data_IF_575636413836
#
_entry.id   IF_575636413836
#
_cell.length_a   1.000
_cell.length_b   1.000
_cell.length_c   1.000
_cell.angle_alpha   90.00
_cell.angle_beta   90.00
_cell.angle_gamma   90.00
#
_symmetry.space_group_name_H-M   'P 1'
#
loop_
_entity.id
_entity.type
_entity.pdbx_description
1 polymer ?
#
# COMPACT_ATOMS: atom_id res chain seq x y z
N UNK A 1 22.26 17.17 -39.16
CA UNK A 1 22.87 16.43 -37.74
C UNK A 1 22.94 17.14 -36.86
N UNK A 2 22.59 16.57 -35.98
CA UNK A 2 21.61 16.03 -34.57
C UNK A 2 23.20 15.86 -33.95
N UNK A 3 23.76 16.12 -33.11
CA UNK A 3 25.00 15.64 -32.34
C UNK A 3 24.03 14.90 -31.16
N UNK A 4 24.03 13.45 -30.79
CA UNK A 4 23.49 13.26 -29.59
C UNK A 4 24.46 13.00 -28.45
N UNK A 5 24.50 13.90 -27.59
CA UNK A 5 25.46 13.56 -26.49
C UNK A 5 25.41 11.86 -25.81
N UNK A 6 27.07 12.18 -25.12
CA UNK A 6 27.26 10.71 -25.20
C UNK A 6 27.65 10.59 -23.17
N UNK A 7 25.87 11.30 -23.00
CA UNK A 7 25.96 11.18 -20.88
C UNK A 7 25.19 9.31 -21.33
N UNK A 8 24.77 9.35 -21.68
CA UNK A 8 23.70 7.77 -21.77
C UNK A 8 24.61 6.64 -21.74
N UNK A 9 25.95 6.77 -22.04
CA UNK A 9 26.63 5.29 -22.39
C UNK A 9 26.81 4.88 -20.43
N UNK A 10 27.49 5.94 -19.86
CA UNK A 10 28.11 5.87 -18.48
C UNK A 10 27.17 5.63 -17.15
N UNK A 11 25.84 5.30 -17.36
CA UNK A 11 25.01 4.85 -16.04
C UNK A 11 24.78 3.63 -16.37
N UNK A 12 25.23 2.42 -17.16
CA UNK A 12 24.62 1.00 -17.11
C UNK A 12 26.23 0.57 -16.92
N UNK A 13 26.92 1.39 -17.19
CA UNK A 13 28.54 0.62 -16.51
C UNK A 13 28.79 0.49 -15.25
N UNK A 14 27.96 1.61 -14.27
CA UNK A 14 28.00 2.01 -13.15
C UNK A 14 27.32 1.37 -11.90
N UNK A 15 26.43 0.94 -12.62
CA UNK A 15 25.01 0.17 -11.89
C UNK A 15 25.60 -1.31 -11.59
N UNK A 16 26.05 -1.79 -13.29
CA UNK A 16 26.68 -3.02 -13.24
C UNK A 16 28.19 -3.06 -12.01
N UNK A 17 28.74 -2.57 -12.12
CA UNK A 17 30.13 -2.35 -10.32
C UNK A 17 29.82 -2.23 -9.72
N UNK A 18 28.32 -1.35 -9.05
CA UNK A 18 27.88 -1.71 -8.01
C UNK A 18 27.00 -2.75 -7.18
N UNK A 19 26.39 -3.34 -8.31
CA UNK A 19 25.90 -4.81 -8.51
C UNK A 19 26.70 -6.00 -7.75
N UNK A 20 27.69 -6.06 -8.58
CA UNK A 20 28.94 -6.58 -8.31
C UNK A 20 29.61 -6.60 -6.70
N UNK A 21 29.91 -5.39 -6.48
CA UNK A 21 30.25 -4.84 -5.17
C UNK A 21 29.41 -5.81 -4.42
N UNK A 22 28.15 -5.59 -4.33
CA UNK A 22 27.07 -6.20 -3.47
C UNK A 22 26.89 -7.32 -3.18
N UNK A 23 27.55 -8.35 -4.24
CA UNK A 23 26.94 -9.87 -4.32
C UNK A 23 28.39 -10.25 -3.40
N UNK A 24 29.56 -9.46 -3.75
CA UNK A 24 30.99 -10.07 -2.62
C UNK A 24 30.92 -9.50 -1.37
N UNK A 25 30.37 -8.37 -1.05
CA UNK A 25 30.00 -8.40 0.56
C UNK A 25 29.64 -9.06 1.14
N UNK A 26 27.92 -9.71 0.50
CA UNK A 26 27.18 -10.90 1.12
C UNK A 26 28.01 -12.22 1.39
N UNK A 27 28.86 -12.30 0.08
CA UNK A 27 29.27 -13.91 0.35
C UNK A 27 30.69 -13.99 0.92
N UNK A 28 31.37 -12.40 1.41
CA UNK A 28 32.42 -12.27 2.10
C UNK A 28 31.20 -12.61 3.71
N UNK A 29 30.06 -11.66 3.82
CA UNK A 29 29.58 -12.29 5.25
C UNK A 29 29.57 -13.70 5.51
N UNK A 30 28.89 -14.29 4.41
CA UNK A 30 28.23 -15.98 4.78
C UNK A 30 29.91 -16.74 4.79
N UNK A 31 30.96 -16.47 4.31
CA UNK A 31 32.11 -17.36 3.88
C UNK A 31 32.54 -16.75 5.83
N UNK A 32 32.62 -15.81 6.26
CA UNK A 32 32.94 -15.23 7.79
C UNK A 32 31.95 -15.86 8.91
N UNK A 33 30.33 -16.41 8.74
CA UNK A 33 29.65 -17.02 9.51
C UNK A 33 29.40 -18.65 8.90
N UNK A 34 30.66 -19.01 8.45
CA UNK A 34 30.49 -20.20 8.14
C UNK A 34 29.29 -20.90 7.10
N UNK A 35 28.82 -20.40 6.56
CA UNK A 35 27.20 -20.92 5.99
C UNK A 35 28.28 -21.89 4.80
N UNK A 36 27.67 -23.31 4.54
CA UNK A 36 28.10 -23.65 3.70
C UNK A 36 27.23 -23.66 2.28
N UNK A 37 28.07 -23.91 1.14
CA UNK A 37 27.92 -23.14 -0.14
C UNK A 37 26.06 -23.46 -0.70
N UNK A 38 25.93 -24.50 0.02
CA UNK A 38 24.33 -24.90 -0.74
C UNK A 38 23.09 -24.18 0.21
N UNK A 39 23.44 -23.47 1.41
CA UNK A 39 22.73 -23.05 2.49
C UNK A 39 23.17 -21.61 1.78
N UNK A 40 23.91 -20.78 0.85
CA UNK A 40 24.33 -19.69 0.46
C UNK A 40 22.91 -19.18 -0.74
N UNK A 41 22.63 -20.37 -1.24
CA UNK A 41 21.62 -20.71 -2.41
C UNK A 41 20.12 -19.59 -1.75
N UNK A 42 20.03 -20.26 -0.38
CA UNK A 42 18.85 -20.29 -0.06
C UNK A 42 18.84 -18.85 0.70
N UNK A 43 19.68 -18.22 0.91
CA UNK A 43 20.27 -16.85 1.31
C UNK A 43 19.82 -15.99 -0.12
N UNK A 44 20.46 -16.68 -0.74
CA UNK A 44 20.30 -15.39 -1.88
C UNK A 44 18.84 -15.61 -2.67
N UNK A 45 18.21 -16.96 -2.50
CA UNK A 45 16.89 -16.84 -2.55
C UNK A 45 15.58 -15.99 -1.89
N UNK A 46 16.09 -15.97 -0.64
CA UNK A 46 15.55 -15.32 0.50
C UNK A 46 16.10 -13.34 -0.15
N UNK A 47 16.75 -13.04 -0.32
CA UNK A 47 17.04 -12.32 -0.15
C UNK A 47 16.84 -11.31 -1.58
N UNK A 48 16.62 -12.23 -2.43
CA UNK A 48 15.99 -11.70 -4.14
C UNK A 48 14.23 -11.77 -3.84
N UNK A 49 13.40 -12.54 -2.86
CA UNK A 49 12.46 -12.13 -2.33
C UNK A 49 12.16 -10.79 -1.90
N UNK A 50 13.27 -10.84 -0.80
CA UNK A 50 12.82 -9.21 0.44
C UNK A 50 13.62 -8.15 -0.48
N UNK A 51 14.05 -7.90 -1.15
CA UNK A 51 14.68 -7.07 -2.25
C UNK A 51 13.71 -7.04 -3.50
N UNK A 52 13.39 -7.83 -3.99
CA UNK A 52 12.36 -7.56 -4.98
C UNK A 52 11.09 -6.89 -4.82
N UNK A 53 10.71 -6.48 -5.69
CA UNK A 53 9.57 -5.18 -5.62
C UNK A 53 8.03 -6.01 -5.28
N UNK A 54 7.90 -4.88 -4.17
CA UNK A 54 6.24 -5.63 -3.71
C UNK A 54 5.10 -4.60 -3.91
N UNK A 55 4.37 -5.13 -4.60
CA UNK A 55 3.05 -4.13 -4.66
C UNK A 55 1.86 -3.64 -2.80
N UNK A 56 2.85 -4.73 -1.99
CA UNK A 56 2.56 -4.49 -0.45
C UNK A 56 2.66 -3.40 -0.11
N UNK A 57 2.04 -1.99 0.05
CA UNK A 57 2.44 -0.61 0.45
C UNK A 57 3.21 -0.84 1.86
N UNK A 58 3.02 -1.45 3.03
CA UNK A 58 3.43 -1.89 3.84
C UNK A 58 4.15 -2.79 4.27
N UNK A 59 4.92 -3.47 3.73
CA UNK A 59 5.93 -4.28 3.82
C UNK A 59 7.02 -3.68 3.06
N UNK A 60 8.43 -3.40 4.09
CA UNK A 60 9.75 -3.20 3.31
C UNK A 60 10.13 -3.81 2.31
N UNK A 61 11.04 -3.41 1.69
CA UNK A 61 11.34 -3.38 0.85
C UNK A 61 12.82 -3.49 0.52
N UNK A 62 13.74 -4.54 1.10
CA UNK A 62 15.11 -4.42 1.40
C UNK A 62 15.89 -3.44 0.39
N UNK A 63 16.49 -2.76 0.59
CA UNK A 63 18.10 -2.76 -0.16
C UNK A 63 19.22 -3.32 -0.02
N UNK A 64 19.47 -3.88 -0.64
CA UNK A 64 20.55 -5.02 -0.74
C UNK A 64 21.49 -4.88 0.20
N UNK A 65 22.06 -3.35 0.76
CA UNK A 65 23.08 -3.13 1.80
C UNK A 65 22.54 -3.07 2.55
N UNK A 66 20.39 -2.74 3.23
CA UNK A 66 20.11 -3.05 4.62
C UNK A 66 19.92 -4.07 4.92
N UNK A 67 20.00 -5.20 3.87
CA UNK A 67 19.51 -6.61 4.04
C UNK A 67 21.17 -6.95 4.31
N UNK A 68 22.31 -6.76 3.57
CA UNK A 68 23.14 -7.23 4.52
C UNK A 68 23.74 -6.76 6.11
N UNK A 69 23.35 -5.37 6.51
CA UNK A 69 23.39 -4.94 7.51
C UNK A 69 22.23 -5.90 8.48
N UNK A 70 21.08 -5.60 8.38
CA UNK A 70 20.28 -6.66 8.77
C UNK A 70 21.47 -8.67 9.68
N UNK A 71 21.44 -8.70 8.27
CA UNK A 71 22.33 -10.30 8.08
C UNK A 71 23.53 -10.21 9.13
N UNK A 72 24.28 -8.87 9.78
CA UNK A 72 25.16 -8.59 10.20
C UNK A 72 25.00 -8.63 11.77
N UNK A 73 23.32 -7.78 11.93
CA UNK A 73 22.84 -7.44 12.97
C UNK A 73 21.78 -8.76 13.80
N UNK A 74 21.75 -10.12 13.08
CA UNK A 74 21.20 -11.62 13.44
C UNK A 74 22.68 -12.08 13.74
N UNK A 75 23.59 -12.02 13.33
CA UNK A 75 24.87 -13.10 13.60
C UNK A 75 24.99 -13.98 13.31
N UNK A 76 25.42 -15.23 13.38
CA UNK A 76 25.81 -16.57 12.62
C UNK A 76 24.89 -17.19 13.07
N UNK A 77 24.54 -17.67 14.68
CA UNK A 77 24.13 -18.12 15.06
C UNK A 77 22.47 -17.93 14.61
N UNK A 78 21.93 -17.12 14.97
CA UNK A 78 20.22 -17.08 14.82
C UNK A 78 19.87 -17.01 12.86
N UNK A 79 21.24 -16.66 12.54
CA UNK A 79 20.81 -16.74 10.51
C UNK A 79 20.89 -18.69 10.34
N UNK A 80 21.76 -18.93 11.14
CA UNK A 80 21.55 -20.90 10.60
C UNK A 80 20.07 -20.96 11.25
N UNK A 81 19.68 -20.54 12.31
CA UNK A 81 18.20 -21.05 12.47
C UNK A 81 17.19 -20.75 11.74
N UNK A 82 16.94 -19.25 11.16
CA UNK A 82 16.12 -18.86 9.89
C UNK A 82 16.51 -19.58 9.04
N UNK A 83 17.35 -20.22 8.64
CA UNK A 83 18.34 -20.94 7.43
C UNK A 83 17.24 -22.28 7.69
N UNK A 84 17.57 -22.53 9.05
CA UNK A 84 16.93 -24.29 9.07
C UNK A 84 15.05 -23.94 8.87
N UNK A 85 14.67 -22.96 9.66
CA UNK A 85 13.16 -22.87 9.68
C UNK A 85 12.67 -22.66 7.82
N UNK A 86 13.65 -22.31 7.32
CA UNK A 86 12.80 -22.17 5.80
C UNK A 86 13.50 -23.98 5.13
N UNK A 87 14.50 -24.19 5.50
CA UNK A 87 14.66 -25.64 4.54
C UNK A 87 13.74 -26.65 5.02
N UNK A 88 13.05 -26.67 6.52
CA UNK A 88 11.95 -27.46 6.89
C UNK A 88 10.69 -27.28 5.99
N UNK A 89 10.40 -25.51 6.15
CA UNK A 89 8.98 -25.53 4.82
C UNK A 89 9.59 -25.86 3.55
N UNK A 90 10.48 -25.90 3.13
CA UNK A 90 10.86 -26.14 1.84
C UNK A 90 10.43 -27.89 1.53
N UNK A 91 11.06 -28.43 2.74
CA UNK A 91 11.28 -30.17 2.82
C UNK A 91 9.26 -30.37 2.94
N UNK A 92 8.91 -29.82 3.52
CA UNK A 92 7.72 -29.78 3.91
C UNK A 92 6.57 -29.77 2.83
N UNK A 93 7.06 -28.48 1.93
CA UNK A 93 6.41 -28.68 0.43
C UNK A 93 7.05 -29.94 -0.50
N UNK A 94 7.77 -30.90 -0.62
CA UNK A 94 8.10 -31.47 -1.37
C UNK A 94 7.49 -33.06 -0.88
N UNK A 95 7.43 -32.81 0.49
CA UNK A 95 7.10 -34.12 0.71
C UNK A 95 5.19 -34.07 0.74
N UNK A 96 4.78 -32.69 0.96
CA UNK A 96 3.21 -32.64 0.84
C UNK A 96 2.81 -33.11 -0.81
N UNK A 97 3.51 -32.60 -1.77
CA UNK A 97 3.33 -32.20 -3.16
C UNK A 97 3.75 -34.14 -4.14
N UNK A 98 4.74 -34.39 -3.38
CA UNK A 98 4.73 -36.03 -3.41
C UNK A 98 3.85 -36.73 -2.91
N UNK A 99 2.74 -36.70 -1.91
CA UNK A 99 1.58 -37.77 -1.68
C UNK A 99 0.78 -37.24 -2.27
N UNK A 100 0.20 -35.78 -2.44
CA UNK A 100 -0.87 -35.22 -3.28
C UNK A 100 -0.52 -35.86 -4.76
N UNK A 101 0.60 -36.28 -5.29
CA UNK A 101 1.16 -36.82 -6.65
C UNK A 101 0.59 -38.52 -6.98
N UNK A 102 0.49 -38.86 -5.79
CA UNK A 102 0.37 -40.29 -5.74
C UNK A 102 -1.47 -40.30 -5.08
N UNK A 103 -2.28 -39.53 -5.71
CA UNK A 103 -3.77 -39.26 -5.25
C UNK A 103 -4.10 -39.77 -6.74
N UNK A 104 -4.95 -40.83 -6.68
CA UNK A 104 -5.96 -41.70 -7.47
C UNK A 104 -6.93 -40.83 -8.03
N UNK A 105 -7.50 -40.72 -7.58
CA UNK A 105 -9.32 -39.91 -7.14
C UNK A 105 -8.07 -37.94 -8.07
N UNK A 106 -8.67 -37.75 -9.13
CA UNK A 106 -8.51 -37.00 -9.84
C UNK A 106 -8.93 -35.14 -9.54
N UNK A 107 -10.38 -35.61 -8.66
CA UNK A 107 -10.88 -34.43 -8.18
C UNK A 107 -10.15 -34.27 -6.59
N UNK A 108 -9.73 -34.88 -5.68
CA UNK A 108 -9.69 -34.87 -4.49
C UNK A 108 -8.15 -34.34 -5.06
N UNK A 109 -7.09 -35.19 -5.59
CA UNK A 109 -6.18 -34.70 -6.18
C UNK A 109 -5.91 -33.13 -6.25
N UNK A 110 -6.76 -32.43 -7.25
CA UNK A 110 -6.59 -31.11 -7.93
C UNK A 110 -6.80 -30.25 -6.77
N UNK A 111 -8.36 -30.92 -5.85
CA UNK A 111 -7.98 -29.65 -4.25
C UNK A 111 -7.38 -29.41 -3.38
N UNK A 112 -6.55 -30.94 -3.08
CA UNK A 112 -5.50 -30.36 -2.66
C UNK A 112 -4.23 -29.54 -3.43
N UNK A 113 -4.08 -29.92 -4.94
CA UNK A 113 -2.81 -29.08 -5.33
C UNK A 113 -3.32 -27.70 -5.38
N UNK A 114 -4.29 -27.45 -5.48
CA UNK A 114 -5.00 -25.74 -5.35
C UNK A 114 -4.29 -25.47 -4.01
N UNK A 115 -4.87 -26.10 -2.68
CA UNK A 115 -4.68 -25.57 -1.10
C UNK A 115 -2.93 -25.90 -1.31
N UNK A 116 -2.41 -26.94 -1.90
CA UNK A 116 -0.74 -26.29 -1.55
C UNK A 116 0.04 -25.18 -2.42
N UNK A 117 -0.82 -25.51 -3.85
CA UNK A 117 -0.04 -24.22 -4.61
C UNK A 117 -0.29 -22.59 -3.86
N UNK A 118 -1.86 -23.03 -3.00
CA UNK A 118 -1.85 -21.77 -2.43
C UNK A 118 -0.89 -21.02 -1.61
N UNK A 119 -0.78 -22.36 -0.49
CA UNK A 119 0.66 -21.76 0.43
C UNK A 119 1.85 -21.50 0.07
N UNK A 120 1.91 -22.17 -1.29
CA UNK A 120 3.36 -22.58 -1.98
C UNK A 120 3.70 -20.97 -2.63
N UNK A 121 2.71 -20.56 -2.86
CA UNK A 121 2.09 -18.95 -3.68
C UNK A 121 2.64 -18.10 -2.57
N UNK A 122 1.84 -18.14 -1.28
CA UNK A 122 1.72 -16.94 -0.65
C UNK A 122 3.24 -16.93 0.40
N UNK A 123 3.93 -18.25 0.10
CA UNK A 123 5.23 -18.29 0.92
C UNK A 123 6.48 -16.86 1.04
N UNK A 124 6.28 -16.69 -0.65
CA UNK A 124 7.38 -15.44 -0.51
C UNK A 124 6.44 -14.21 0.19
N UNK A 125 5.42 -13.35 0.42
CA UNK A 125 4.94 -12.89 0.85
C UNK A 125 4.98 -12.67 2.45
N UNK A 126 4.60 -14.23 3.10
CA UNK A 126 5.07 -14.17 4.10
C UNK A 126 6.56 -14.28 4.40
N UNK A 127 7.34 -14.68 3.59
CA UNK A 127 8.54 -14.50 4.34
C UNK A 127 9.07 -12.91 4.40
N UNK A 128 8.63 -12.35 3.05
CA UNK A 128 8.10 -10.60 3.29
C UNK A 128 7.73 -9.67 4.59
N UNK A 129 6.78 -10.63 5.08
CA UNK A 129 6.20 -10.15 6.66
C UNK A 129 7.50 -10.39 7.57
N UNK A 130 7.49 -11.80 7.45
CA UNK A 130 8.91 -11.97 8.47
C UNK A 130 9.79 -11.18 8.92
N UNK A 131 10.66 -10.51 7.77
CA UNK A 131 11.92 -9.84 7.51
C UNK A 131 11.08 -8.55 7.95
N UNK A 132 9.90 -7.95 7.88
CA UNK A 132 9.53 -6.53 7.88
C UNK A 132 9.19 -6.31 9.79
N UNK A 133 10.44 -6.62 10.47
CA UNK A 133 10.63 -5.97 11.47
C UNK A 133 11.62 -4.79 11.53
N UNK A 134 11.42 -3.78 12.57
CA UNK A 134 12.34 -2.91 12.89
C UNK A 134 13.95 -3.50 12.87
N UNK A 135 14.15 -3.76 13.54
CA UNK A 135 15.89 -4.60 13.75
C UNK A 135 15.87 -5.86 13.62
N UNK A 136 16.81 -6.59 14.30
CA UNK A 136 17.00 -7.94 13.71
C UNK A 136 16.65 -8.79 14.89
N UNK A 137 16.42 -8.23 16.13
CA UNK A 137 15.87 -8.98 17.44
C UNK A 137 14.59 -9.39 16.66
N UNK A 138 13.54 -8.47 16.65
CA UNK A 138 11.98 -8.43 16.16
C UNK A 138 12.10 -9.53 14.80
N UNK A 139 12.83 -9.04 13.96
CA UNK A 139 12.57 -10.12 12.55
C UNK A 139 13.08 -11.29 13.02
N UNK A 140 14.26 -11.83 14.23
CA UNK A 140 14.52 -13.29 14.43
C UNK A 140 13.44 -13.61 15.45
N UNK A 141 12.92 -13.01 15.96
CA UNK A 141 11.44 -13.41 16.77
C UNK A 141 10.18 -13.54 16.09
N UNK A 142 9.85 -13.25 14.80
CA UNK A 142 9.46 -13.40 14.27
C UNK A 142 9.35 -15.11 13.38
N UNK A 143 10.58 -15.16 12.68
CA UNK A 143 10.75 -16.24 12.33
C UNK A 143 11.05 -17.59 13.80
N UNK A 144 11.23 -17.05 14.76
CA UNK A 144 11.14 -18.28 15.97
C UNK A 144 9.88 -18.37 16.34
N UNK A 145 8.95 -18.19 16.41
CA UNK A 145 7.49 -18.11 16.77
C UNK A 145 6.63 -18.08 15.01
N UNK A 146 6.83 -18.68 14.22
CA UNK A 146 6.51 -18.72 13.04
C UNK A 146 6.10 -20.30 12.79
N UNK A 147 4.85 -20.47 12.41
CA UNK A 147 4.93 -22.03 11.77
C UNK A 147 3.83 -22.19 10.62
N UNK A 148 4.10 -21.90 9.63
CA UNK A 148 4.00 -22.13 8.32
C UNK A 148 4.10 -23.28 8.07
N UNK A 149 5.46 -23.86 8.27
CA UNK A 149 5.53 -25.26 8.14
C UNK A 149 4.13 -26.40 8.32
N UNK A 150 3.32 -25.99 9.58
CA UNK A 150 2.38 -26.43 9.75
C UNK A 150 0.97 -26.73 8.46
N UNK A 151 1.31 -25.62 7.62
CA UNK A 151 0.36 -25.49 6.75
C UNK A 151 0.31 -26.73 5.68
N UNK A 152 1.84 -26.46 5.31
CA UNK A 152 2.37 -28.04 4.71
C UNK A 152 1.96 -29.30 4.92
N UNK A 153 2.68 -29.86 5.90
CA UNK A 153 2.21 -30.95 6.96
C UNK A 153 0.37 -31.38 7.24
N UNK A 154 -0.26 -30.14 7.38
CA UNK A 154 -1.70 -30.75 7.22
C UNK A 154 -1.81 -30.79 6.12
N UNK A 155 -1.63 -30.79 5.25
CA UNK A 155 -2.03 -30.90 3.39
C UNK A 155 -1.37 -32.48 3.39
N UNK A 156 -0.45 -32.75 3.69
CA UNK A 156 0.01 -33.88 3.03
C UNK A 156 -0.38 -34.43 4.18
N UNK A 157 -1.03 -35.03 5.27
CA UNK A 157 -1.85 -35.50 6.28
C UNK A 157 -2.75 -35.83 5.65
N UNK A 158 -3.87 -34.88 5.00
CA UNK A 158 -4.87 -34.68 4.38
C UNK A 158 -4.91 -35.70 2.78
N UNK A 159 -3.87 -35.16 2.28
CA UNK A 159 -3.60 -36.10 1.26
C UNK A 159 -3.41 -37.75 1.25
N UNK A 160 -2.92 -37.97 2.46
CA UNK A 160 -2.67 -39.84 3.06
C UNK A 160 -3.82 -40.50 2.91
N UNK A 161 -4.89 -39.68 4.48
CA UNK A 161 -5.62 -40.25 4.46
C UNK A 161 -6.72 -40.33 2.88
N UNK A 162 -6.68 -40.16 2.18
CA UNK A 162 -7.11 -40.17 0.85
C UNK A 162 -6.25 -41.32 0.12
N UNK A 163 -5.33 -41.59 0.35
CA UNK A 163 -4.72 -42.84 -0.38
C UNK A 163 -4.93 -43.97 0.40
N UNK A 164 -4.83 -44.12 1.90
CA UNK A 164 -5.33 -45.35 2.58
C UNK A 164 -7.25 -45.43 2.51
N UNK A 165 -7.84 -44.73 2.17
CA UNK A 165 -9.34 -44.96 1.83
C UNK A 165 -10.19 -45.53 0.36
N UNK A 166 -8.60 -45.68 -0.52
CA UNK A 166 -8.89 -46.16 -2.32
C UNK A 166 -8.20 -47.37 -1.74
N UNK A 167 -7.84 -48.31 -0.81
CA UNK A 167 -7.85 -49.50 -1.19
C UNK A 167 -8.94 -50.57 -0.15
N UNK A 168 -9.93 -49.84 -0.16
CA UNK A 168 -11.08 -50.55 0.08
C UNK A 168 -12.66 -50.04 -0.91
N UNK A 169 -13.09 -51.18 -1.45
CA UNK A 169 -14.14 -50.83 -2.29
C UNK A 169 -13.94 -51.02 -3.86
N UNK A 170 -13.85 -52.30 -4.10
CA UNK A 170 -14.54 -53.10 -5.38
C UNK A 170 -15.83 -53.21 -5.72
N UNK A 171 -16.22 -52.56 -6.41
CA UNK A 171 -17.31 -53.49 -7.07
C UNK A 171 -18.06 -52.78 -8.29
N UNK A 172 -17.90 -53.57 -9.17
CA UNK A 172 -18.33 -53.27 -10.61
C UNK A 172 -19.63 -52.63 -11.42
N UNK A 173 -20.15 -51.98 -12.77
CA UNK A 173 -20.40 -52.01 -13.34
C UNK A 173 -21.83 -52.10 -13.54
N UNK A 174 -22.12 -50.85 -13.96
CA UNK A 174 -23.60 -50.08 -14.71
C UNK A 174 -23.26 -49.11 -16.53
N UNK A 175 -23.73 -49.49 -17.43
CA UNK A 175 -22.85 -48.87 -18.54
C UNK A 175 -24.14 -47.16 -18.55
N UNK A 176 -23.52 -46.26 -18.85
CA UNK A 176 -23.97 -44.88 -18.78
C UNK A 176 -24.41 -44.83 -20.20
N UNK A 177 -25.77 -44.85 -20.45
CA UNK A 177 -26.87 -44.03 -21.30
C UNK A 177 -26.36 -42.44 -21.50
N UNK A 178 -26.31 -41.63 -22.78
CA UNK A 178 -25.59 -40.17 -23.29
C UNK A 178 -27.14 -39.83 -22.61
N UNK A 179 -26.86 -38.79 -21.33
CA UNK A 179 -28.04 -37.42 -21.48
C UNK A 179 -27.56 -36.47 -21.72
N UNK A 180 -28.28 -35.84 -22.56
CA UNK A 180 -27.84 -34.56 -23.48
C UNK A 180 -27.13 -33.48 -22.26
N UNK A 181 -26.25 -33.32 -22.52
CA UNK A 181 -25.12 -32.18 -21.86
C UNK A 181 -26.24 -30.81 -21.75
N UNK A 182 -26.79 -30.25 -20.92
CA UNK A 182 -27.46 -29.21 -20.60
C UNK A 182 -26.84 -27.90 -20.53
N UNK A 183 -26.97 -26.83 -20.98
CA UNK A 183 -26.06 -25.69 -20.98
C UNK A 183 -26.27 -25.02 -19.62
N UNK A 184 -25.02 -24.53 -19.24
CA UNK A 184 -24.91 -24.20 -17.81
C UNK A 184 -25.64 -23.10 -17.77
N UNK A 185 -25.85 -21.93 -18.59
CA UNK A 185 -26.36 -20.96 -18.68
C UNK A 185 -28.15 -20.94 -18.53
N UNK A 186 -28.64 -22.05 -18.75
CA UNK A 186 -29.98 -22.38 -18.81
C UNK A 186 -30.19 -22.68 -17.83
N UNK A 187 -29.28 -23.51 -16.71
CA UNK A 187 -29.42 -23.54 -15.18
C UNK A 187 -29.24 -22.95 -14.39
N UNK A 188 -29.38 -21.46 -14.80
CA UNK A 188 -28.82 -20.52 -14.02
C UNK A 188 -30.63 -19.64 -13.54
N UNK A 189 -30.68 -18.62 -12.09
CA UNK A 189 -32.01 -18.59 -11.97
C UNK A 189 -32.39 -16.94 -12.56
N UNK A 190 -33.31 -16.34 -12.92
CA UNK A 190 -33.86 -15.23 -13.43
C UNK A 190 -32.16 -13.91 -13.03
N UNK A 191 -32.15 -13.93 -11.79
CA UNK A 191 -31.16 -12.68 -11.33
C UNK A 191 -29.61 -13.55 -11.77
N UNK A 192 -29.10 -14.37 -11.29
CA UNK A 192 -28.54 -14.88 -11.74
C UNK A 192 -27.75 -14.49 -13.34
N UNK A 193 -28.58 -15.14 -13.83
CA UNK A 193 -28.39 -14.21 -15.48
C UNK A 193 -28.21 -13.03 -15.52
N UNK A 194 -29.13 -12.23 -14.89
CA UNK A 194 -28.87 -10.96 -14.83
C UNK A 194 -27.36 -10.07 -14.86
N UNK A 195 -26.85 -11.47 -13.73
CA UNK A 195 -25.27 -11.32 -12.85
C UNK A 195 -24.55 -11.31 -14.55
N UNK A 196 -24.57 -12.25 -15.18
CA UNK A 196 -23.71 -13.03 -16.42
C UNK A 196 -23.78 -12.58 -17.32
N UNK A 197 -25.06 -11.84 -17.40
CA UNK A 197 -25.39 -11.19 -18.99
C UNK A 197 -24.44 -9.44 -18.41
N UNK A 198 -24.37 -8.95 -17.24
CA UNK A 198 -23.47 -7.80 -17.03
C UNK A 198 -22.28 -8.46 -17.62
N UNK A 199 -21.78 -9.10 -16.87
CA UNK A 199 -20.46 -9.71 -17.10
C UNK A 199 -20.15 -9.86 -18.29
N UNK A 200 -20.98 -10.68 -19.71
CA UNK A 200 -20.84 -11.28 -20.61
C UNK A 200 -20.55 -9.29 -21.52
N UNK A 201 -21.47 -8.75 -21.06
CA UNK A 201 -21.85 -7.62 -22.01
C UNK A 201 -19.97 -6.15 -21.55
N UNK A 202 -19.55 -6.41 -20.46
CA UNK A 202 -18.47 -5.79 -20.26
C UNK A 202 -17.31 -6.94 -21.24
N UNK A 203 -17.05 -8.11 -21.40
CA UNK A 203 -16.12 -8.47 -21.65
C UNK A 203 -16.32 -9.08 -23.45
N UNK A 204 -17.87 -8.65 -24.05
CA UNK A 204 -17.81 -8.65 -25.67
C UNK A 204 -18.19 -7.49 -26.10
N UNK A 205 -18.13 -6.53 -25.31
CA UNK A 205 -17.37 -4.77 -26.08
C UNK A 205 -16.65 -4.42 -26.45
N UNK A 206 -16.02 -3.75 -27.29
CA UNK A 206 -14.58 -3.01 -27.20
C UNK A 206 -14.39 -1.83 -25.96
N UNK A 207 -13.93 -1.91 -25.27
CA UNK A 207 -13.51 -0.36 -24.82
C UNK A 207 -12.96 0.59 -25.21
N UNK A 208 -13.74 2.09 -25.16
CA UNK A 208 -13.45 2.88 -25.56
C UNK A 208 -12.60 4.13 -24.92
N UNK A 209 -12.34 3.48 -23.40
CA UNK A 209 -11.12 4.60 -22.67
C UNK A 209 -10.17 4.01 -22.26
N UNK A 210 -9.78 2.64 -22.93
CA UNK A 210 -8.51 2.39 -22.76
C UNK A 210 -7.99 1.06 -23.94
N UNK A 211 -7.06 1.77 -24.72
CA UNK A 211 -6.38 1.00 -26.28
C UNK A 211 -5.37 -0.21 -25.40
N UNK A 212 -6.43 -1.42 -24.68
CA UNK A 212 -5.92 -2.86 -24.69
C UNK A 212 -5.92 -3.55 -24.86
N UNK A 213 -4.82 -4.53 -25.50
CA UNK A 213 -5.23 -5.42 -26.16
C UNK A 213 -5.50 -6.98 -25.35
N UNK A 214 -6.98 -6.85 -24.67
CA UNK A 214 -7.17 -8.17 -24.19
C UNK A 214 -7.99 -8.54 -24.67
N UNK A 215 -8.26 -10.24 -25.05
CA UNK A 215 -9.17 -10.73 -25.52
C UNK A 215 -10.41 -10.26 -25.49
N UNK A 216 -11.02 -10.07 -26.83
CA UNK A 216 -12.48 -9.39 -26.80
C UNK A 216 -13.04 -11.28 -26.90
N UNK A 217 -14.53 -11.02 -26.42
CA UNK A 217 -15.37 -12.71 -26.46
C UNK A 217 -16.12 -11.94 -27.74
N UNK A 218 -16.70 -13.00 -28.49
CA UNK A 218 -17.69 -13.53 -28.74
C UNK A 218 -19.13 -14.11 -27.73
N UNK A 219 -19.97 -13.68 -27.75
CA UNK A 219 -21.08 -14.36 -27.07
C UNK A 219 -21.12 -15.55 -27.40
N UNK A 220 -20.76 -16.42 -28.09
CA UNK A 220 -20.55 -18.42 -28.07
C UNK A 220 -19.68 -18.24 -27.54
N UNK A 221 -17.81 -18.04 -27.57
CA UNK A 221 -16.83 -17.89 -26.91
C UNK A 221 -17.48 -18.10 -25.14
N UNK A 222 -18.02 -16.66 -24.81
CA UNK A 222 -17.93 -16.38 -23.73
C UNK A 222 -19.32 -17.87 -23.24
N UNK A 223 -20.49 -18.26 -23.76
CA UNK A 223 -20.93 -19.61 -23.28
C UNK A 223 -20.38 -20.62 -23.43
N UNK A 224 -19.78 -21.16 -24.12
CA UNK A 224 -18.83 -22.68 -24.51
C UNK A 224 -17.63 -21.70 -22.94
N UNK A 225 -17.43 -21.12 -22.61
CA UNK A 225 -16.43 -20.57 -21.08
C UNK A 225 -17.07 -20.88 -20.20
N UNK A 226 -18.77 -20.73 -20.04
CA UNK A 226 -19.70 -20.89 -19.09
C UNK A 226 -19.36 -22.77 -18.77
N UNK A 227 -19.84 -23.38 -19.78
CA UNK A 227 -19.84 -24.51 -19.98
C UNK A 227 -18.81 -25.87 -19.67
N UNK A 228 -17.41 -24.97 -20.05
CA UNK A 228 -16.16 -25.69 -18.96
C UNK A 228 -16.06 -25.03 -18.05
N UNK A 229 -16.63 -24.24 -17.20
CA UNK A 229 -16.26 -23.84 -16.01
C UNK A 229 -17.43 -24.95 -15.20
N UNK A 230 -18.14 -25.11 -15.41
CA UNK A 230 -19.35 -25.69 -14.81
C UNK A 230 -20.15 -24.55 -14.16
N UNK A 231 -21.52 -25.54 -13.99
CA UNK A 231 -22.57 -24.75 -12.67
C UNK A 231 -22.07 -24.10 -11.33
N UNK A 232 -21.06 -25.20 -10.90
CA UNK A 232 -20.54 -24.58 -9.94
C UNK A 232 -19.74 -23.39 -9.80
N UNK A 233 -18.54 -23.25 -10.75
CA UNK A 233 -17.70 -22.50 -10.55
C UNK A 233 -18.60 -20.77 -11.37
N UNK A 234 -19.26 -21.07 -12.61
CA UNK A 234 -20.23 -20.17 -12.73
C UNK A 234 -20.66 -19.77 -11.19
N UNK A 235 -21.20 -20.16 -10.59
CA UNK A 235 -21.98 -19.73 -9.55
C UNK A 235 -21.49 -19.10 -8.36
N UNK A 236 -20.15 -19.58 -8.14
CA UNK A 236 -19.03 -19.07 -7.04
C UNK A 236 -18.65 -17.65 -8.12
N UNK A 237 -18.38 -17.11 -9.96
CA UNK A 237 -18.28 -16.19 -9.70
C UNK A 237 -19.32 -15.30 -9.79
N UNK A 238 -20.40 -15.31 -9.84
CA UNK A 238 -21.46 -14.64 -9.97
C UNK A 238 -21.22 -14.04 -8.21
N UNK A 239 -20.94 -15.10 -7.43
CA UNK A 239 -20.91 -14.42 -5.83
C UNK A 239 -20.10 -13.80 -5.51
N UNK A 240 -18.69 -13.56 -6.23
CA UNK A 240 -17.86 -12.67 -6.16
C UNK A 240 -17.76 -11.29 -6.52
N UNK A 241 -18.59 -11.79 -7.86
CA UNK A 241 -18.68 -10.26 -8.73
C UNK A 241 -19.99 -9.65 -7.99
N UNK A 242 -21.04 -10.29 -7.55
CA UNK A 242 -21.74 -9.71 -6.58
C UNK A 242 -21.41 -8.63 -5.02
N UNK A 243 -20.49 -9.81 -4.30
CA UNK A 243 -19.84 -9.33 -3.36
C UNK A 243 -18.80 -7.78 -3.60
N UNK A 244 -18.23 -7.54 -4.90
CA UNK A 244 -17.47 -6.70 -5.38
C UNK A 244 -18.61 -5.66 -5.86
N UNK A 245 -19.57 -5.96 -5.93
CA UNK A 245 -20.44 -4.70 -6.61
C UNK A 245 -20.83 -3.82 -5.39
N UNK A 246 -21.45 -4.56 -3.99
CA UNK A 246 -21.71 -4.57 -2.72
C UNK A 246 -20.55 -3.80 -2.00
N UNK A 247 -19.34 -3.97 -2.09
CA UNK A 247 -18.10 -3.19 -1.40
C UNK A 247 -18.19 -1.74 -2.30
N UNK A 248 -18.46 -2.00 -3.47
CA UNK A 248 -18.46 -0.36 -4.11
C UNK A 248 -19.20 0.34 -3.86
N UNK A 249 -20.84 -0.07 -3.78
CA UNK A 249 -21.65 0.87 -3.41
C UNK A 249 -21.94 1.22 -1.88
N UNK A 250 -21.64 0.41 -1.13
CA UNK A 250 -21.00 1.37 0.36
C UNK A 250 -19.88 1.81 0.55
N UNK A 251 -19.13 1.86 -0.48
CA UNK A 251 -18.38 2.71 -0.10
C UNK A 251 -18.78 3.85 -0.87
N UNK A 252 -19.68 3.90 -2.16
CA UNK A 252 -20.08 5.08 -2.69
C UNK A 252 -20.83 5.89 -1.29
N UNK A 253 -21.31 5.41 -0.18
CA UNK A 253 -22.74 5.55 0.24
C UNK A 253 -22.04 6.49 1.19
N UNK A 254 -20.48 5.58 1.89
CA UNK A 254 -19.48 6.24 2.71
C UNK A 254 -19.01 7.77 2.36
N UNK A 255 -18.57 7.84 1.06
CA UNK A 255 -18.16 8.80 0.26
C UNK A 255 -18.97 9.82 0.58
N UNK A 256 -20.51 9.85 0.13
CA UNK A 256 -21.44 10.60 0.03
C UNK A 256 -21.59 11.33 1.13
N UNK A 257 -21.85 10.68 2.31
CA UNK A 257 -21.70 10.80 3.22
C UNK A 257 -20.81 12.05 4.20
N UNK A 258 -19.70 11.56 3.94
CA UNK A 258 -18.76 13.02 4.12
C UNK A 258 -18.87 13.85 3.63
N UNK A 259 -19.36 13.84 1.64
CA UNK A 259 -19.35 15.12 1.22
C UNK A 259 -20.20 15.67 1.58
N UNK A 260 -21.54 15.59 2.19
CA UNK A 260 -22.76 16.18 2.67
C UNK A 260 -22.69 17.49 3.88
N UNK A 261 -21.86 16.68 4.68
CA UNK A 261 -21.08 17.46 6.14
C UNK A 261 -20.55 18.37 5.68
N UNK A 262 -19.92 18.60 4.41
CA UNK A 262 -18.38 19.77 4.36
C UNK A 262 -18.32 20.52 3.25
N UNK A 263 -18.37 21.85 3.76
CA UNK A 263 -17.86 22.85 2.93
C UNK A 263 -17.03 22.87 2.08
N UNK A 264 -15.55 22.30 2.20
CA UNK A 264 -14.39 22.10 1.85
C UNK A 264 -14.75 21.35 0.57
N UNK A 265 -15.15 21.55 -0.57
CA UNK A 265 -15.18 20.74 -1.99
C UNK A 265 -14.30 20.59 -2.74
N UNK A 266 -12.93 20.95 -2.10
CA UNK A 266 -11.68 20.30 -2.84
C UNK A 266 -11.24 18.98 -2.26
N UNK A 267 -11.51 18.69 -0.96
CA UNK A 267 -11.15 17.44 -0.89
C UNK A 267 -11.99 16.43 -1.18
N UNK A 268 -13.20 16.71 -0.56
CA UNK A 268 -14.40 15.49 -1.30
C UNK A 268 -14.51 15.64 -2.78
N UNK A 269 -14.56 16.70 -3.47
CA UNK A 269 -14.24 16.47 -5.22
C UNK A 269 -12.79 15.45 -5.75
N UNK A 270 -11.60 15.70 -4.35
CA UNK A 270 -10.36 14.78 -4.98
C UNK A 270 -11.20 13.35 -4.82
N UNK A 271 -11.72 13.19 -3.75
CA UNK A 271 -12.02 11.76 -3.52
C UNK A 271 -13.31 11.70 -4.24
N UNK A 272 -13.97 12.07 -4.86
CA UNK A 272 -15.15 11.93 -5.75
C UNK A 272 -14.43 11.29 -7.17
N UNK A 273 -13.50 12.04 -7.63
CA UNK A 273 -12.55 11.81 -9.04
C UNK A 273 -11.69 10.55 -8.69
N UNK A 274 -11.32 10.57 -7.59
CA UNK A 274 -10.30 9.13 -7.39
C UNK A 274 -11.42 7.88 -7.18
N UNK A 275 -12.20 8.37 -6.68
CA UNK A 275 -13.68 6.83 -6.49
C UNK A 275 -14.12 6.63 -8.31
N UNK A 276 -14.12 7.79 -8.44
CA UNK A 276 -14.97 7.90 -10.06
C UNK A 276 -13.67 7.08 -11.12
N UNK A 277 -12.67 7.41 -10.74
CA UNK A 277 -11.37 6.39 -11.85
C UNK A 277 -11.78 5.20 -11.58
N UNK A 278 -11.71 4.24 -9.96
CA UNK A 278 -11.65 3.58 -9.94
C UNK A 278 -12.77 2.82 -10.27
N UNK A 279 -13.88 3.18 -9.98
CA UNK A 279 -15.49 2.66 -11.12
C UNK A 279 -15.18 2.30 -12.56
N UNK A 280 -14.54 3.51 -12.68
CA UNK A 280 -14.34 3.12 -14.55
C UNK A 280 -13.27 2.12 -15.19
N UNK A 281 -12.14 2.08 -13.88
CA UNK A 281 -11.55 0.92 -13.95
C UNK A 281 -12.27 -0.56 -13.72
N UNK A 282 -12.88 -0.20 -13.03
CA UNK A 282 -13.73 -1.60 -12.85
C UNK A 282 -14.13 -2.98 -13.93
N UNK A 283 -14.26 -2.24 -15.34
CA UNK A 283 -14.66 -2.63 -16.65
C UNK A 283 -13.33 -3.31 -16.87
N UNK A 284 -12.63 -2.28 -16.80
CA UNK A 284 -11.35 -3.28 -17.45
C UNK A 284 -10.63 -3.95 -16.43
N UNK A 285 -10.63 -4.42 -14.69
CA UNK A 285 -10.11 -5.25 -14.51
C UNK A 285 -11.01 -6.33 -14.61
N UNK A 286 -12.44 -6.32 -15.08
CA UNK A 286 -12.52 -7.48 -15.59
C UNK A 286 -12.03 -8.16 -16.98
N UNK A 287 -12.10 -7.25 -18.08
CA UNK A 287 -11.43 -8.09 -19.16
C UNK A 287 -9.80 -8.83 -18.35
N UNK A 288 -9.32 -7.76 -17.71
CA UNK A 288 -7.96 -8.48 -17.57
C UNK A 288 -8.24 -9.88 -16.86
N UNK A 289 -9.21 -10.30 -15.97
CA UNK A 289 -9.51 -11.20 -15.50
C UNK A 289 -10.16 -12.29 -16.79
N UNK A 290 -10.46 -12.02 -17.54
CA UNK A 290 -11.30 -12.91 -18.76
C UNK A 290 -9.87 -13.23 -19.80
N UNK A 291 -9.32 -12.10 -19.73
CA UNK A 291 -7.76 -12.54 -20.62
C UNK A 291 -6.43 -13.42 -20.29
N UNK A 292 -7.74 -14.52 -19.73
CA UNK A 292 -6.93 -15.87 -19.45
C UNK A 292 -6.74 -16.81 -20.90
N UNK A 293 -5.60 -18.11 -20.78
CA UNK A 293 -5.69 -18.95 -21.65
C UNK A 293 -6.70 -20.30 -21.53
N UNK A 294 -7.57 -20.11 -20.46
CA UNK A 294 -8.51 -21.07 -20.12
C UNK A 294 -9.60 -20.77 -18.85
N UNK A 295 -10.08 -21.97 -19.06
CA UNK A 295 -11.82 -21.21 -18.10
C UNK A 295 -11.14 -21.55 -16.80
N UNK A 296 -10.04 -22.40 -16.29
CA UNK A 296 -9.67 -22.59 -14.87
C UNK A 296 -8.77 -21.58 -14.71
N UNK A 297 -8.27 -20.44 -15.57
CA UNK A 297 -7.57 -19.88 -15.40
C UNK A 297 -8.31 -18.60 -15.42
N UNK A 298 -9.47 -17.99 -15.90
CA UNK A 298 -10.41 -17.25 -15.82
C UNK A 298 -11.02 -17.30 -14.12
N UNK A 299 -11.59 -18.22 -13.45
CA UNK A 299 -12.18 -19.00 -12.54
C UNK A 299 -10.78 -18.57 -11.38
N UNK A 300 -10.07 -19.28 -11.30
CA UNK A 300 -8.51 -18.82 -10.43
C UNK A 300 -8.43 -17.02 -10.72
N UNK A 301 -8.50 -16.61 -11.65
CA UNK A 301 -7.97 -14.62 -11.59
C UNK A 301 -9.59 -14.57 -10.88
N UNK A 302 -10.67 -14.82 -10.91
CA UNK A 302 -11.94 -14.42 -9.99
C UNK A 302 -11.99 -14.84 -8.85
N UNK A 303 -11.52 -15.44 -7.94
CA UNK A 303 -10.94 -16.50 -7.03
C UNK A 303 -10.10 -15.74 -6.44
N UNK A 304 -9.41 -15.64 -7.01
CA UNK A 304 -7.35 -14.43 -6.28
C UNK A 304 -8.29 -12.84 -6.56
N UNK A 305 -8.92 -12.62 -7.57
CA UNK A 305 -9.32 -11.06 -7.57
C UNK A 305 -9.62 -10.31 -6.26
N UNK A 306 -9.49 -9.64 -5.85
CA UNK A 306 -9.47 -8.55 -4.57
C UNK A 306 -9.77 -7.49 -5.13
N UNK A 307 -10.68 -6.79 -5.99
CA UNK A 307 -10.74 -5.73 -6.39
C UNK A 307 -11.48 -4.44 -5.29
N UNK A 308 -11.85 -4.97 -4.44
CA UNK A 308 -11.91 -4.22 -2.87
C UNK A 308 -10.62 -3.47 -2.49
N UNK A 309 -9.56 -4.45 -2.35
CA UNK A 309 -7.60 -3.84 -1.92
C UNK A 309 -8.14 -2.80 -2.95
N UNK A 310 -7.89 -2.15 -4.25
CA UNK A 310 -8.02 -0.73 -4.81
C UNK A 310 -8.56 0.47 -4.01
N UNK A 311 -10.02 -0.11 -3.06
CA UNK A 311 -10.40 1.15 -1.95
C UNK A 311 -9.59 1.31 -1.02
N UNK A 312 -8.89 0.61 -0.32
CA UNK A 312 -8.06 0.77 0.98
C UNK A 312 -7.87 1.92 1.28
N UNK A 313 -7.02 2.56 0.03
CA UNK A 313 -6.33 4.00 0.64
C UNK A 313 -7.30 4.71 0.27
N UNK A 314 -8.49 4.96 -0.28
CA UNK A 314 -9.43 5.69 -0.61
C UNK A 314 -10.73 5.84 0.62
N UNK A 315 -10.53 4.72 1.64
CA UNK A 315 -11.51 4.46 2.84
C UNK A 315 -10.13 4.33 4.14
N UNK A 316 -9.18 4.65 3.87
CA UNK A 316 -8.11 5.12 4.99
C UNK A 316 -8.82 7.12 4.91
N UNK A 317 -8.64 7.67 3.55
CA UNK A 317 -8.41 8.76 3.19
C UNK A 317 -9.97 9.45 3.90
N UNK A 318 -10.81 8.31 3.62
CA UNK A 318 -12.20 9.23 4.25
C UNK A 318 -12.17 8.75 5.67
N UNK A 319 -11.74 7.94 6.48
CA UNK A 319 -11.61 7.60 7.57
C UNK A 319 -10.74 9.16 8.28
N UNK A 320 -9.80 9.18 7.53
CA UNK A 320 -8.91 10.43 7.85
C UNK A 320 -9.98 11.85 8.34
N UNK A 321 -10.45 12.26 7.23
CA UNK A 321 -11.10 13.37 6.76
C UNK A 321 -12.68 13.53 8.04
N UNK A 322 -13.31 12.36 7.73
CA UNK A 322 -14.23 12.03 8.93
C UNK A 322 -13.48 12.29 10.68
N UNK A 323 -12.58 11.89 10.75
CA UNK A 323 -11.51 12.19 12.24
C UNK A 323 -11.40 13.28 12.28
N UNK A 324 -10.57 14.11 11.05
CA UNK A 324 -10.30 15.39 11.54
C UNK A 324 -11.36 16.56 11.45
N UNK A 325 -12.70 16.12 10.71
CA UNK A 325 -13.69 17.12 11.16
C UNK A 325 -14.24 16.83 12.73
N UNK A 326 -14.38 16.06 13.24
CA UNK A 326 -14.83 15.74 14.45
C UNK A 326 -14.00 16.43 15.33
N UNK A 327 -12.75 16.16 15.17
CA UNK A 327 -11.80 16.93 15.71
C UNK A 327 -11.94 18.37 15.66
N UNK A 328 -12.21 18.83 14.90
CA UNK A 328 -12.30 20.54 14.34
C UNK A 328 -13.88 20.82 14.98
N UNK A 329 -14.77 19.86 15.16
CA UNK A 329 -15.84 20.22 15.77
C UNK A 329 -15.80 21.20 17.11
N UNK A 330 -14.98 20.95 17.97
CA UNK A 330 -14.02 21.48 19.29
C UNK A 330 -13.21 22.87 18.88
N UNK A 331 -13.35 23.31 17.92
CA UNK A 331 -12.43 24.53 17.56
C UNK A 331 -13.15 25.78 16.96
N UNK A 332 -13.19 26.55 17.74
CA UNK A 332 -13.46 28.02 17.32
C UNK A 332 -13.03 28.79 16.09
N UNK A 333 -14.11 29.50 15.25
CA UNK A 333 -13.76 30.26 14.09
C UNK A 333 -12.33 30.51 13.74
N UNK A 334 -11.83 31.32 14.79
CA UNK A 334 -10.50 32.00 14.61
C UNK A 334 -9.15 30.67 14.94
N UNK A 335 -9.39 29.64 15.74
CA UNK A 335 -9.30 28.58 15.70
C UNK A 335 -8.92 27.87 14.30
N UNK A 336 -10.01 27.66 13.86
CA UNK A 336 -10.07 27.10 12.67
C UNK A 336 -9.87 28.05 11.27
N UNK A 337 -9.38 29.24 11.28
CA UNK A 337 -8.68 30.26 10.36
C UNK A 337 -7.53 29.96 10.55
N UNK A 338 -6.94 30.19 11.86
CA UNK A 338 -5.43 29.78 12.04
C UNK A 338 -4.83 28.06 11.52
N UNK A 339 -5.62 27.44 11.48
CA UNK A 339 -5.67 25.55 10.82
C UNK A 339 -5.52 25.98 9.59
N UNK A 340 -6.14 26.70 9.08
CA UNK A 340 -6.28 26.82 7.29
C UNK A 340 -5.40 27.56 6.85
N UNK A 341 -4.75 28.50 7.94
CA UNK A 341 -3.62 28.92 7.08
C UNK A 341 -2.45 28.05 7.43
N UNK A 342 -2.17 27.77 8.24
CA UNK A 342 -1.41 26.55 8.29
C UNK A 342 -1.22 25.80 6.96
N UNK A 343 -2.17 25.03 7.11
CA UNK A 343 -2.32 24.34 6.51
C UNK A 343 -2.07 24.75 4.72
N UNK A 344 -2.66 26.07 3.88
CA UNK A 344 -1.83 26.71 3.07
C UNK A 344 -0.26 26.45 2.99
N UNK A 345 0.19 27.00 4.28
CA UNK A 345 2.10 26.67 3.99
C UNK A 345 2.22 25.63 3.69
N UNK A 346 1.82 24.86 4.67
CA UNK A 346 2.68 23.58 4.61
C UNK A 346 2.40 22.43 3.20
N UNK A 347 1.21 23.09 2.59
CA UNK A 347 0.59 22.23 1.31
C UNK A 347 0.95 22.95 -0.05
N UNK A 348 1.50 24.32 0.06
CA UNK A 348 2.45 24.87 -0.86
C UNK A 348 3.87 24.78 -0.99
N UNK A 349 4.31 23.66 -2.14
CA UNK A 349 5.39 23.27 -2.54
C UNK A 349 6.74 24.76 -2.81
N UNK A 350 5.93 25.59 -2.91
CA UNK A 350 7.10 27.02 -3.36
C UNK A 350 7.72 27.62 -2.00
N UNK A 351 6.76 27.32 -0.95
CA UNK A 351 7.23 27.79 0.56
C UNK A 351 8.43 26.75 1.09
N UNK A 352 9.65 26.87 1.53
CA UNK A 352 10.63 26.20 2.22
C UNK A 352 11.20 25.28 0.83
N UNK A 353 11.28 25.39 -0.64
CA UNK A 353 11.72 23.99 -1.00
C UNK A 353 12.82 24.23 -2.01
N UNK A 354 13.34 25.54 -1.23
CA UNK A 354 15.36 25.60 -1.43
C UNK A 354 15.85 25.19 -0.24
N UNK A 355 15.46 25.04 0.88
CA UNK A 355 15.81 24.33 1.95
C UNK A 355 15.13 22.60 2.09
N UNK A 356 14.56 22.69 1.16
CA UNK A 356 13.80 20.76 0.88
C UNK A 356 12.77 20.29 2.37
N UNK A 357 12.03 21.57 2.66
CA UNK A 357 11.18 21.09 3.57
C UNK A 357 10.08 20.21 3.00
N UNK A 358 9.77 19.53 3.87
CA UNK A 358 8.37 18.51 3.58
C UNK A 358 7.67 19.44 3.24
N UNK A 359 6.98 18.82 1.58
CA UNK A 359 5.20 19.29 1.61
C UNK A 359 4.25 18.35 1.69
N UNK A 360 3.31 18.64 2.57
CA UNK A 360 1.99 17.78 2.67
C UNK A 360 1.29 17.90 1.72
N UNK A 361 0.67 16.64 1.35
CA UNK A 361 -0.86 17.11 0.63
C UNK A 361 -1.88 16.61 1.79
N UNK A 362 -3.00 17.64 1.80
CA UNK A 362 -4.37 17.40 2.75
C UNK A 362 -4.38 16.23 3.97
N UNK A 363 -4.03 15.18 2.51
CA UNK A 363 -4.41 14.09 3.97
C UNK A 363 -3.82 13.81 4.96
N UNK A 364 -2.15 13.80 4.36
CA UNK A 364 -1.29 13.88 5.95
C UNK A 364 -1.13 14.93 6.35
N UNK A 365 -1.37 16.40 5.97
CA UNK A 365 -2.05 17.36 7.33
C UNK A 365 -3.01 16.73 8.42
N UNK A 366 -3.81 16.69 7.48
CA UNK A 366 -5.25 16.34 8.57
C UNK A 366 -4.45 14.87 9.23
N UNK A 367 -4.25 14.38 9.12
CA UNK A 367 -3.41 12.97 10.11
C UNK A 367 -2.28 13.17 10.70
N UNK A 368 -1.78 14.26 10.50
CA UNK A 368 -0.81 14.59 11.33
C UNK A 368 -1.58 15.64 12.42
N UNK A 369 -2.54 16.21 12.04
CA UNK A 369 -3.24 17.41 13.42
C UNK A 369 -4.62 16.47 14.21
N UNK A 370 -4.71 14.87 13.92
CA UNK A 370 -5.30 14.24 14.22
C UNK A 370 -4.04 13.54 15.41
N UNK A 371 -3.28 12.84 14.91
CA UNK A 371 -2.04 12.40 15.70
C UNK A 371 -1.46 13.42 17.22
N UNK A 372 -1.76 14.90 16.75
CA UNK A 372 -1.84 15.97 17.50
C UNK A 372 -2.49 15.65 18.65
N UNK A 373 -3.57 15.25 17.76
CA UNK A 373 -5.05 15.66 18.91
C UNK A 373 -5.36 17.20 19.62
N UNK A 374 -6.42 17.31 20.15
CA UNK A 374 -6.74 18.39 20.38
C UNK A 374 -5.81 19.30 21.43
N UNK A 375 -5.59 18.92 22.23
CA UNK A 375 -4.70 19.97 23.88
C UNK A 375 -3.40 20.60 22.55
N UNK A 376 -2.78 19.39 22.33
CA UNK A 376 -1.17 20.17 21.81
C UNK A 376 -1.31 20.68 20.33
N UNK A 377 -2.70 20.59 19.34
CA UNK A 377 -2.63 21.26 17.96
C UNK A 377 -3.26 22.70 19.04
N UNK A 378 -4.62 22.72 19.91
CA UNK A 378 -4.69 24.53 21.11
C UNK A 378 -3.25 25.18 20.97
N UNK A 379 -1.94 24.10 21.64
CA UNK A 379 -1.17 25.08 21.97
C UNK A 379 -0.41 25.64 21.19
N UNK A 380 -0.22 24.83 19.98
CA UNK A 380 0.15 24.88 18.53
C UNK A 380 -0.65 26.51 17.89
N UNK A 381 -1.32 26.56 17.90
CA UNK A 381 -2.22 27.48 17.79
C UNK A 381 -2.09 28.45 18.54
N UNK A 382 -2.12 29.01 20.00
CA UNK A 382 -2.05 29.85 20.47
C UNK A 382 -0.15 30.13 20.63
N UNK A 383 0.87 29.58 19.95
CA UNK A 383 2.15 30.03 19.43
C UNK A 383 2.31 30.69 18.38
N UNK A 384 1.56 30.05 17.17
CA UNK A 384 1.27 30.83 15.85
C UNK A 384 0.43 32.45 16.37
N UNK A 385 -0.69 32.45 17.13
CA UNK A 385 -1.64 33.79 17.47
C UNK A 385 -0.68 34.70 18.14
N UNK A 386 0.29 34.07 18.80
CA UNK A 386 0.73 34.86 19.57
C UNK A 386 2.03 35.35 18.99
N UNK A 387 2.51 34.61 17.93
CA UNK A 387 3.78 35.16 17.04
C UNK A 387 2.77 36.21 16.06
N UNK A 388 1.79 36.62 15.36
CA UNK A 388 1.20 36.96 14.76
C UNK A 388 1.01 38.36 15.87
N UNK A 389 1.01 38.41 16.78
CA UNK A 389 0.31 39.09 17.83
C UNK A 389 1.08 40.31 17.72
N UNK A 390 2.45 39.52 17.94
CA UNK A 390 3.55 39.98 18.00
C UNK A 390 4.20 41.17 16.87
N UNK A 391 3.96 40.51 15.64
CA UNK A 391 4.27 40.80 14.41
C UNK A 391 3.10 42.29 14.46
N UNK A 392 2.22 42.09 14.41
CA UNK A 392 0.76 43.18 14.53
C UNK A 392 1.46 44.64 15.41
N UNK A 393 1.87 44.18 17.07
CA UNK A 393 2.04 44.91 17.94
C UNK A 393 3.61 45.86 16.86
N UNK A 394 4.66 45.38 16.61
CA UNK A 394 5.97 45.57 16.17
C UNK A 394 4.90 46.77 14.73
N UNK A 395 4.43 46.09 13.97
CA UNK A 395 3.96 47.02 12.81
C UNK A 395 3.24 48.19 13.24
N UNK A 396 2.36 48.35 14.72
CA UNK A 396 1.88 49.83 15.08
C UNK A 396 2.82 50.58 15.52
N UNK A 397 4.32 49.79 16.20
CA UNK A 397 5.42 50.81 16.68
C UNK A 397 5.85 51.04 15.14
N UNK A 398 5.96 50.48 14.53
CA UNK A 398 6.67 50.79 13.21
C UNK A 398 5.96 52.30 12.83
N UNK A 399 4.87 52.42 12.74
CA UNK A 399 3.98 53.43 11.86
C UNK A 399 4.10 54.34 12.75
N UNK A 400 4.25 54.33 14.30
CA UNK A 400 4.62 55.67 15.19
C UNK A 400 5.68 56.37 15.08
N UNK A 401 6.91 55.29 14.73
CA UNK A 401 8.12 55.96 14.60
C UNK A 401 8.46 56.87 13.81
N UNK A 402 9.32 57.91 14.21
CA UNK A 402 9.81 59.05 13.47
C UNK A 402 10.55 58.34 12.45
N UNK A 403 10.45 59.38 11.20
CA UNK A 403 11.14 59.09 9.78
C UNK A 403 12.71 59.47 10.07
N UNK A 404 13.48 57.79 10.14
CA UNK A 404 14.90 58.07 10.19
C UNK A 404 15.61 56.74 9.50
N UNK A 405 16.75 56.97 9.46
CA UNK A 405 17.65 56.13 8.70
C UNK A 405 17.94 54.57 9.53
N UNK A 406 17.59 55.09 10.87
CA UNK A 406 17.36 53.51 11.67
C UNK A 406 16.06 52.80 11.63
N UNK A 407 14.97 53.61 11.92
CA UNK A 407 13.79 53.06 11.38
C UNK A 407 13.68 52.96 9.71
N UNK A 408 14.45 53.13 8.78
CA UNK A 408 14.68 52.31 7.34
C UNK A 408 15.43 51.30 7.57
N UNK A 409 16.27 51.19 8.64
CA UNK A 409 17.14 49.56 8.77
C UNK A 409 16.43 48.93 9.22
N UNK A 410 15.53 49.05 10.37
CA UNK A 410 14.87 48.22 11.13
C UNK A 410 13.54 47.62 10.48
N UNK A 411 13.22 48.78 9.58
CA UNK A 411 11.81 47.90 9.07
C UNK A 411 12.23 47.09 8.01
N UNK A 412 13.79 47.31 7.58
CA UNK A 412 14.34 46.07 6.44
C UNK A 412 14.35 45.09 6.44
N UNK A 413 14.83 44.46 8.23
CA UNK A 413 14.88 43.93 9.05
C UNK A 413 13.33 42.83 9.11
N UNK A 414 12.89 43.78 9.82
CA UNK A 414 11.29 43.27 10.31
C UNK A 414 10.79 42.45 8.82
N UNK A 415 10.96 43.56 7.46
CA UNK A 415 10.12 42.86 6.62
C UNK A 415 11.25 41.70 6.15
N UNK A 416 12.23 41.32 6.47
CA UNK A 416 12.88 39.85 6.36
C UNK A 416 12.26 39.00 7.15
N UNK A 417 12.18 39.40 8.90
CA UNK A 417 11.77 38.20 9.52
C UNK A 417 10.05 37.98 9.26
N UNK A 418 9.39 38.71 8.98
CA UNK A 418 8.00 38.82 8.54
C UNK A 418 7.95 37.96 6.79
N UNK A 419 8.68 37.93 5.98
CA UNK A 419 8.08 37.50 5.17
C UNK A 419 9.56 35.68 5.28
N UNK A 420 9.99 35.43 6.07
CA UNK A 420 10.34 34.18 6.54
C UNK A 420 9.36 33.78 7.17
N UNK A 421 8.35 34.17 8.20
CA UNK A 421 7.70 33.14 8.73
C UNK A 421 6.52 31.93 8.14
N UNK A 422 6.40 32.35 6.61
CA UNK A 422 5.90 31.25 5.82
C UNK A 422 6.62 29.59 6.08
N UNK A 423 8.20 30.37 5.76
CA UNK A 423 8.90 29.28 5.55
C UNK A 423 9.74 28.51 6.86
N UNK A 424 9.76 28.97 8.12
CA UNK A 424 9.65 28.88 9.34
C UNK A 424 8.76 28.41 9.84
N UNK A 425 7.10 28.14 9.62
CA UNK A 425 5.97 27.62 9.64
C UNK A 425 6.18 26.13 9.46
N UNK A 426 6.79 26.34 8.20
CA UNK A 426 7.16 24.51 7.10
C UNK A 426 8.22 23.86 8.09
N UNK A 427 9.38 24.82 8.49
CA UNK A 427 10.06 24.16 8.73
C UNK A 427 9.39 23.17 10.17
N UNK A 428 8.58 23.68 10.76
CA UNK A 428 7.73 23.23 12.19
C UNK A 428 7.27 21.89 11.86
N UNK A 429 6.33 21.95 10.80
CA UNK A 429 5.96 21.10 10.53
C UNK A 429 6.61 20.16 9.72
N UNK A 430 8.18 20.20 9.69
CA UNK A 430 9.34 19.50 8.82
C UNK A 430 9.69 17.73 9.30
N UNK A 431 9.28 18.08 10.66
CA UNK A 431 9.91 16.78 11.62
C UNK A 431 8.95 15.36 11.18
N UNK A 432 9.65 14.60 11.62
CA UNK A 432 8.88 13.51 10.96
C UNK A 432 8.19 12.93 12.28
N UNK A 433 7.19 13.25 12.96
CA UNK A 433 5.77 12.71 13.40
C UNK A 433 5.68 14.28 14.75
N UNK A 434 4.50 13.77 15.00
CA UNK A 434 3.49 15.08 15.49
C UNK A 434 4.04 14.99 16.97
N UNK A 435 4.78 13.94 17.63
CA UNK A 435 5.63 14.56 18.67
C UNK A 435 6.76 15.47 18.95
N UNK A 436 7.76 15.53 17.68
CA UNK A 436 8.43 16.31 17.22
C UNK A 436 7.94 18.09 16.78
N UNK A 437 7.19 17.25 15.54
CA UNK A 437 6.36 18.95 15.61
C UNK A 437 5.57 19.70 16.61
N UNK A 438 5.20 19.07 17.68
CA UNK A 438 4.36 19.78 18.65
C UNK A 438 5.74 20.41 19.51
N UNK A 439 7.06 20.07 19.51
CA UNK A 439 8.34 19.83 20.70
C UNK A 439 8.63 21.46 19.60
N UNK A 440 9.12 21.14 18.37
CA UNK A 440 9.47 22.09 17.44
C UNK A 440 8.52 23.54 17.81
N UNK A 441 7.74 23.25 17.59
CA UNK A 441 6.34 24.53 18.31
C UNK A 441 6.71 25.08 19.40
N UNK A 442 6.74 24.78 20.26
CA UNK A 442 7.37 24.91 21.50
C UNK A 442 8.74 25.66 21.54
N UNK A 443 9.38 24.68 21.11
CA UNK A 443 11.04 25.96 21.09
C UNK A 443 10.96 27.64 20.26
N UNK A 444 9.38 27.54 18.98
CA UNK A 444 9.65 28.56 18.31
C UNK A 444 10.04 29.50 19.70
N UNK A 445 10.53 30.77 18.28
CA UNK A 445 11.07 32.09 18.94
C UNK A 445 10.79 33.05 18.24
N UNK A 446 9.91 32.95 17.20
CA UNK A 446 8.81 33.76 16.00
C UNK A 446 8.78 35.26 17.24
N UNK A 447 7.45 34.86 18.39
CA UNK A 447 7.10 35.72 19.12
C UNK A 447 7.92 36.76 19.78
N UNK A 448 8.72 36.02 20.23
CA UNK A 448 9.67 36.74 21.06
C UNK A 448 11.11 38.31 19.92
N UNK A 449 10.87 37.50 19.11
CA UNK A 449 11.98 38.09 17.74
C UNK A 449 11.09 39.68 17.26
N UNK A 450 9.39 39.24 17.14
CA UNK A 450 8.50 40.39 16.68
C UNK A 450 8.49 41.29 18.10
N UNK A 451 8.58 40.89 19.29
CA UNK A 451 8.49 41.48 20.70
C UNK A 451 9.13 42.40 20.54
N UNK A 452 11.17 41.86 20.60
CA UNK A 452 11.66 42.26 20.48
C UNK A 452 11.83 43.91 19.10
N UNK A 453 11.31 43.88 18.20
CA UNK A 453 11.09 45.00 16.91
C UNK A 453 10.57 45.74 17.39
N UNK A 454 8.98 45.48 17.84
CA UNK A 454 8.40 46.55 18.79
C UNK A 454 9.04 47.16 19.51
N UNK A 455 10.12 47.17 20.31
CA UNK A 455 10.85 47.30 21.20
C UNK A 455 11.66 48.35 20.79
N UNK A 456 12.10 47.97 19.73
CA UNK A 456 13.38 48.76 19.01
C UNK A 456 12.46 49.80 18.38
N UNK A 457 11.31 49.68 17.61
CA UNK A 457 10.72 50.70 16.96
C UNK A 457 9.98 51.93 18.28
N UNK A 458 9.72 51.61 19.57
CA UNK A 458 9.37 52.24 20.41
C UNK A 458 10.09 53.15 20.87
N UNK A 459 11.50 52.48 20.68
CA UNK A 459 12.76 53.51 21.16
C UNK A 459 13.37 54.59 20.26
N UNK A 460 12.84 54.75 18.99
CA UNK A 460 13.14 55.52 18.08
C UNK A 460 11.80 56.61 17.62
#
# INVERSE_FOLDING_TARGET
MIKLNVDDVNSGADIVKAEININAMLNSLLDKFGIPDDRKKIIDDMRDIVTGFSRVFSVRVYKNEDFCNLLEGLGAERLKEIIEIHVNILKAQDEALAVIEGIRDDVAKRELQVKFYGRQNAYPLHLKILFNGANSDEVYGKFTSDNYVAEFIAIKEEALGLVEDSRDVSVEGVPQEQVPQKNVYELLLADEKDVIDSIRNVVTTVSSVFKTSYKLYSNDEFYNLLNQLGIVKVKDIIAIYLKDLREKDAFRAEVAAVIEIEEKYALTKKLEIEFKKLEDFYPTYLKWIFDRTDADGVYSAFVRGDYSNNFIKLKSDVKIISDFNKLCEGFSKEEKGTIAYMRSVVTDSNIGSVEGYKTYDDVEFNNLLHDLGVERLREIIKIHLSSHKAKNAALAAMNKAEESQKKQDLKFNFDVLSRGYASHLKLLFHAFNADYVYHDFMGSKYAALFTNFKNEFDNI
#
